data_IF_308492301994
#
_entry.id   IF_308492301994
#
_cell.length_a   1.000
_cell.length_b   1.000
_cell.length_c   1.000
_cell.angle_alpha   90.00
_cell.angle_beta   90.00
_cell.angle_gamma   90.00
#
_symmetry.space_group_name_H-M   'P 1'
#
loop_
_entity.id
_entity.type
_entity.pdbx_description
1 polymer ?
#
# COMPACT_ATOMS: atom_id res chain seq x y z
N UNK A 1 -1.88 -20.86 -25.96
CA UNK A 1 -0.99 -20.36 -24.70
C UNK A 1 -0.18 -19.24 -25.22
N UNK A 2 0.57 -19.20 -26.05
CA UNK A 2 1.54 -18.31 -26.77
C UNK A 2 0.86 -16.59 -27.12
N UNK A 3 -0.44 -16.44 -27.65
CA UNK A 3 -1.36 -15.52 -28.29
C UNK A 3 -1.39 -14.25 -26.91
N UNK A 4 -1.83 -15.30 -26.16
CA UNK A 4 -2.17 -14.78 -24.54
C UNK A 4 -1.24 -13.82 -23.83
N UNK A 5 0.17 -14.62 -23.51
CA UNK A 5 1.47 -14.07 -23.25
C UNK A 5 2.03 -13.01 -24.23
N UNK A 6 1.77 -12.84 -25.38
CA UNK A 6 2.17 -12.14 -26.55
C UNK A 6 1.57 -10.75 -26.01
N UNK A 7 0.05 -10.65 -26.46
CA UNK A 7 -0.99 -9.89 -25.55
C UNK A 7 -0.86 -9.11 -24.34
N UNK A 8 -0.02 -9.67 -23.68
CA UNK A 8 -0.29 -9.31 -22.15
C UNK A 8 0.92 -8.54 -22.21
N UNK A 9 1.90 -9.29 -22.81
CA UNK A 9 3.27 -7.97 -23.10
C UNK A 9 3.19 -6.81 -23.61
N UNK A 10 2.49 -6.91 -24.85
CA UNK A 10 2.45 -5.55 -25.76
C UNK A 10 1.73 -4.82 -25.30
N UNK A 11 0.59 -4.86 -24.37
CA UNK A 11 -0.22 -4.11 -23.60
C UNK A 11 0.32 -3.63 -21.99
N UNK A 12 1.25 -4.37 -21.93
CA UNK A 12 1.86 -3.76 -20.50
C UNK A 12 3.10 -2.56 -20.71
N UNK A 13 3.70 -3.12 -22.28
CA UNK A 13 4.73 -2.32 -22.88
C UNK A 13 4.09 -0.82 -23.18
N UNK A 14 2.87 -0.58 -23.52
CA UNK A 14 2.02 0.32 -23.82
C UNK A 14 1.71 0.99 -22.71
N UNK A 15 1.45 0.18 -21.80
CA UNK A 15 0.85 0.65 -20.52
C UNK A 15 2.14 1.20 -19.65
N UNK A 16 3.15 0.64 -19.74
CA UNK A 16 4.12 1.27 -19.30
C UNK A 16 4.58 2.56 -19.93
N UNK A 17 4.74 2.67 -21.31
CA UNK A 17 5.26 3.65 -22.24
C UNK A 17 4.48 4.83 -21.80
N UNK A 18 2.98 4.83 -21.62
CA UNK A 18 1.99 5.69 -21.46
C UNK A 18 2.32 6.20 -19.69
N UNK A 19 2.60 5.46 -19.13
CA UNK A 19 2.81 5.90 -17.64
C UNK A 19 4.19 6.19 -17.19
N UNK A 20 5.26 6.00 -18.16
CA UNK A 20 6.72 6.32 -17.85
C UNK A 20 5.93 8.07 -18.46
N UNK A 21 5.91 7.96 -19.61
CA UNK A 21 5.53 9.45 -20.18
C UNK A 21 4.55 10.74 -19.30
N UNK A 22 3.57 10.15 -18.38
CA UNK A 22 2.91 10.54 -17.60
C UNK A 22 3.75 10.89 -16.54
N UNK A 23 4.36 9.80 -15.21
CA UNK A 23 5.72 10.21 -14.63
C UNK A 23 6.36 11.11 -15.07
N UNK A 24 7.40 10.83 -16.71
CA UNK A 24 8.37 11.82 -16.53
C UNK A 24 7.43 13.41 -17.05
N UNK A 25 6.31 13.24 -17.42
CA UNK A 25 5.72 14.96 -17.25
C UNK A 25 5.46 15.22 -15.70
N UNK A 26 5.07 14.60 -15.21
CA UNK A 26 4.70 14.72 -13.82
C UNK A 26 6.15 15.20 -13.20
N UNK A 27 7.34 14.54 -13.43
CA UNK A 27 8.91 14.80 -12.71
C UNK A 27 9.19 15.99 -13.36
N UNK A 28 9.06 16.71 -14.86
CA UNK A 28 9.43 17.62 -15.37
C UNK A 28 8.45 19.01 -14.39
N UNK A 29 7.66 18.76 -14.09
CA UNK A 29 6.70 20.01 -13.73
C UNK A 29 6.58 19.91 -11.89
N UNK A 30 7.50 18.73 -11.38
CA UNK A 30 7.26 18.91 -10.08
C UNK A 30 8.82 19.41 -9.39
N UNK A 31 9.54 18.35 -10.68
CA UNK A 31 11.23 18.60 -10.27
C UNK A 31 11.54 20.20 -10.37
N UNK A 32 11.15 20.80 -11.45
CA UNK A 32 11.61 22.21 -11.45
C UNK A 32 10.82 23.18 -9.78
N UNK A 33 9.85 22.99 -9.36
CA UNK A 33 9.20 23.53 -8.64
C UNK A 33 9.67 23.27 -7.31
N UNK A 34 10.67 22.49 -7.25
CA UNK A 34 11.33 21.83 -5.75
C UNK A 34 12.82 22.31 -6.17
N UNK A 35 12.91 22.68 -7.15
CA UNK A 35 14.13 23.69 -7.22
C UNK A 35 14.36 24.91 -7.19
N UNK A 36 13.13 25.57 -8.19
CA UNK A 36 13.42 27.36 -8.62
C UNK A 36 11.97 28.02 -7.98
N UNK A 37 11.35 27.70 -7.25
CA UNK A 37 10.24 27.95 -6.80
C UNK A 37 8.96 27.76 -7.31
N UNK A 38 7.70 27.52 -6.91
CA UNK A 38 6.72 27.13 -7.60
C UNK A 38 5.81 28.02 -8.52
N UNK A 39 5.31 27.71 -9.15
CA UNK A 39 4.49 28.46 -10.03
C UNK A 39 3.24 29.12 -8.70
N UNK A 40 3.24 30.22 -8.93
CA UNK A 40 2.60 31.20 -7.73
C UNK A 40 0.80 30.61 -7.92
N UNK A 41 0.59 30.31 -6.69
CA UNK A 41 -1.32 29.59 -6.55
C UNK A 41 -0.81 28.50 -7.31
N UNK A 42 -0.13 27.37 -6.81
CA UNK A 42 -0.02 26.04 -6.67
C UNK A 42 0.82 25.79 -5.96
N UNK A 43 -0.18 24.88 -4.59
CA UNK A 43 0.71 24.25 -3.40
C UNK A 43 0.98 22.48 -4.00
N UNK A 44 2.45 22.91 -4.18
CA UNK A 44 3.30 21.39 -4.33
C UNK A 44 3.29 20.33 -3.03
N UNK A 45 4.21 19.32 -3.49
CA UNK A 45 3.55 17.92 -2.95
C UNK A 45 3.41 17.45 -1.45
N UNK A 46 2.65 16.76 -1.18
CA UNK A 46 2.27 16.09 0.12
C UNK A 46 3.35 15.43 1.07
N UNK A 47 4.69 14.79 0.20
CA UNK A 47 5.79 14.61 0.93
C UNK A 47 6.78 15.34 0.81
N UNK A 48 6.56 16.55 0.74
CA UNK A 48 7.85 17.64 1.22
C UNK A 48 8.46 16.95 2.74
N UNK A 49 7.44 17.11 3.58
CA UNK A 49 8.09 16.74 5.41
C UNK A 49 8.77 15.32 5.39
N UNK A 50 8.13 14.24 4.53
CA UNK A 50 8.56 13.30 4.64
C UNK A 50 9.77 12.94 4.04
N UNK A 51 10.11 13.66 2.53
CA UNK A 51 11.42 13.92 2.35
C UNK A 51 12.27 14.98 2.51
N UNK A 52 12.47 15.83 3.34
CA UNK A 52 12.93 16.53 4.19
C UNK A 52 13.68 15.36 5.44
N UNK A 53 13.00 14.81 6.28
CA UNK A 53 13.28 13.66 7.26
C UNK A 53 14.13 12.86 7.09
N UNK A 54 13.81 12.24 5.52
CA UNK A 54 14.64 11.07 4.82
C UNK A 54 16.13 11.73 4.15
N UNK A 55 16.03 13.42 3.56
CA UNK A 55 16.77 13.50 3.30
C UNK A 55 18.05 13.80 4.45
N UNK A 56 17.44 14.86 5.45
CA UNK A 56 18.46 14.76 6.71
C UNK A 56 19.26 13.38 7.29
N UNK A 57 18.73 12.36 7.49
CA UNK A 57 18.83 10.76 7.65
C UNK A 57 19.91 10.45 6.66
N UNK A 58 19.97 10.76 4.93
CA UNK A 58 20.65 10.28 4.06
C UNK A 58 21.61 10.91 4.64
N UNK A 59 21.97 12.68 4.64
CA UNK A 59 22.99 13.10 5.05
C UNK A 59 24.24 13.16 6.27
N UNK A 60 22.89 12.40 7.20
CA UNK A 60 23.84 12.39 9.19
C UNK A 60 23.73 10.60 8.99
N UNK A 61 24.05 10.26 7.95
CA UNK A 61 23.39 8.63 8.27
C UNK A 61 24.53 7.70 9.37
N UNK A 62 25.46 8.74 8.83
CA UNK A 62 26.90 7.75 10.11
C UNK A 62 26.70 8.32 11.58
N UNK A 63 25.50 9.13 12.15
CA UNK A 63 25.10 9.47 13.58
C UNK A 63 24.14 8.76 13.79
N UNK A 64 23.20 7.84 12.82
CA UNK A 64 22.28 7.13 13.02
C UNK A 64 22.45 5.83 13.50
N UNK A 65 22.16 4.82 15.02
CA UNK A 65 22.09 3.77 14.97
C UNK A 65 21.13 3.14 14.18
N UNK A 66 21.68 1.58 13.79
CA UNK A 66 20.52 0.70 13.28
C UNK A 66 19.44 0.40 13.76
N UNK A 67 19.52 0.37 15.09
CA UNK A 67 18.25 0.55 15.81
C UNK A 67 17.25 1.49 15.92
N UNK A 68 17.66 2.87 15.22
CA UNK A 68 17.27 4.11 15.43
C UNK A 68 16.14 3.89 13.81
N UNK A 69 16.69 3.84 13.18
CA UNK A 69 16.98 3.48 11.44
C UNK A 69 15.57 2.79 11.30
N UNK A 70 15.55 1.27 11.90
CA UNK A 70 14.05 0.34 12.29
C UNK A 70 13.17 1.11 12.91
N UNK A 71 13.23 1.45 13.96
CA UNK A 71 12.43 1.88 14.95
C UNK A 71 11.21 2.90 14.27
N UNK A 72 12.26 4.35 13.77
CA UNK A 72 11.88 4.72 12.57
C UNK A 72 11.34 4.81 11.56
N UNK A 73 11.29 3.58 10.73
CA UNK A 73 11.09 3.10 9.61
C UNK A 73 11.59 3.82 8.57
N UNK A 74 12.84 4.42 8.80
CA UNK A 74 14.54 4.60 7.55
C UNK A 74 14.46 3.75 7.19
N UNK A 75 14.29 2.38 6.72
CA UNK A 75 14.84 1.85 6.11
C UNK A 75 15.30 2.08 4.43
N UNK A 76 14.14 2.63 4.04
CA UNK A 76 13.38 3.38 2.41
C UNK A 76 15.33 4.22 2.23
N UNK A 77 15.82 5.04 3.27
CA UNK A 77 17.01 5.78 3.18
C UNK A 77 18.52 4.54 2.59
N UNK A 78 18.48 3.30 2.94
CA UNK A 78 19.77 2.57 3.00
C UNK A 78 19.88 2.51 0.98
N UNK A 79 19.09 2.22 0.36
CA UNK A 79 19.15 2.27 -1.25
C UNK A 79 20.02 3.46 -1.53
N UNK A 80 19.62 4.68 -1.21
CA UNK A 80 20.03 6.60 -1.46
C UNK A 80 21.48 6.18 -0.69
N UNK A 81 21.85 5.94 -0.12
CA UNK A 81 22.87 5.71 0.92
C UNK A 81 24.20 4.76 0.03
N UNK A 82 23.74 3.46 -0.14
CA UNK A 82 24.34 2.73 -0.98
C UNK A 82 24.49 3.26 -2.33
N UNK A 83 23.90 4.18 -3.33
CA UNK A 83 24.02 4.71 -4.63
C UNK A 83 24.97 5.81 -4.22
N UNK A 84 24.83 6.74 -2.87
CA UNK A 84 25.88 7.82 -2.89
C UNK A 84 27.23 7.35 -2.85
N UNK A 85 27.57 5.98 -2.11
CA UNK A 85 29.18 5.37 -1.88
C UNK A 85 29.21 4.65 -3.11
N UNK A 86 28.51 4.84 -3.79
CA UNK A 86 29.25 4.47 -5.78
C UNK A 86 29.39 5.44 -6.14
N UNK A 87 28.75 6.61 -6.16
CA UNK A 87 28.19 8.04 -7.49
C UNK A 87 29.77 9.18 -6.81
N UNK A 88 29.97 8.91 -5.43
CA UNK A 88 30.89 10.04 -4.97
C UNK A 88 30.88 11.65 -5.58
N UNK A 89 28.97 11.71 -5.79
CA UNK A 89 28.86 13.22 -5.91
C UNK A 89 28.17 13.92 -4.32
N UNK A 90 28.01 15.01 -4.83
CA UNK A 90 27.71 15.96 -3.75
C UNK A 90 25.92 15.71 -3.49
N UNK A 91 24.98 16.41 -2.64
CA UNK A 91 23.84 15.44 -2.75
C UNK A 91 22.68 16.53 -3.02
N UNK A 92 22.76 18.10 -2.29
CA UNK A 92 21.84 18.68 -2.71
C UNK A 92 21.31 18.70 -4.11
N UNK A 93 21.60 19.28 -5.00
CA UNK A 93 21.32 18.79 -5.96
C UNK A 93 20.77 17.91 -7.10
N UNK A 94 21.35 16.87 -6.65
CA UNK A 94 21.13 15.40 -7.34
C UNK A 94 19.60 14.56 -6.89
N UNK A 95 19.16 14.70 -5.34
CA UNK A 95 18.72 14.19 -5.06
C UNK A 95 16.94 13.91 -5.67
N UNK A 96 16.58 14.92 -6.08
CA UNK A 96 15.57 14.80 -6.96
C UNK A 96 15.43 13.85 -8.08
N UNK A 97 16.57 13.90 -8.57
CA UNK A 97 17.07 13.08 -10.19
C UNK A 97 16.90 11.33 -9.70
N UNK A 98 17.91 11.32 -8.36
CA UNK A 98 18.07 10.01 -7.88
C UNK A 98 16.65 9.26 -7.39
N UNK A 99 16.09 10.06 -6.86
CA UNK A 99 14.51 9.78 -6.28
C UNK A 99 13.54 8.86 -7.38
N UNK A 100 13.71 10.20 -8.39
CA UNK A 100 13.04 9.88 -9.92
C UNK A 100 13.29 8.44 -10.44
N UNK A 101 14.52 8.03 -10.61
CA UNK A 101 15.24 7.32 -11.12
C UNK A 101 14.31 6.01 -9.87
N UNK A 102 14.74 5.75 -8.61
CA UNK A 102 14.52 4.73 -8.22
C UNK A 102 13.18 4.37 -8.22
N UNK A 103 12.28 5.52 -7.76
CA UNK A 103 10.77 5.63 -7.77
C UNK A 103 10.24 5.01 -9.48
N UNK A 104 10.84 5.13 -10.47
CA UNK A 104 10.78 4.70 -11.63
C UNK A 104 10.81 3.24 -11.89
N UNK A 105 12.11 3.04 -11.62
CA UNK A 105 12.68 1.35 -11.10
C UNK A 105 11.32 0.50 -10.05
N UNK A 106 10.73 1.21 -9.23
CA UNK A 106 9.99 0.83 -8.24
C UNK A 106 8.90 0.47 -9.40
N UNK A 107 8.15 1.85 -10.05
CA UNK A 107 6.93 1.88 -10.41
C UNK A 107 6.72 0.43 -11.53
N UNK A 108 7.96 0.39 -12.21
CA UNK A 108 7.94 -0.74 -13.43
C UNK A 108 8.12 -1.75 -13.16
N UNK A 109 8.47 -2.10 -11.81
CA UNK A 109 9.18 -3.71 -11.32
C UNK A 109 7.13 -3.73 -10.45
N UNK A 110 6.61 -2.85 -9.98
CA UNK A 110 5.31 -2.85 -9.44
C UNK A 110 4.45 -3.38 -10.34
N UNK A 111 4.73 -2.62 -11.60
CA UNK A 111 4.11 -3.34 -13.24
C UNK A 111 4.03 -4.68 -13.51
N UNK A 112 5.23 -4.73 -13.47
CA UNK A 112 5.34 -6.07 -14.00
C UNK A 112 5.07 -7.16 -12.89
N UNK A 113 5.22 -7.46 -11.32
CA UNK A 113 4.28 -8.22 -10.59
C UNK A 113 3.01 -8.27 -10.59
N UNK A 114 2.12 -6.89 -10.98
CA UNK A 114 0.68 -7.07 -11.09
C UNK A 114 0.70 -7.66 -12.12
N UNK A 115 1.11 -7.59 -13.62
CA UNK A 115 0.85 -8.34 -14.70
C UNK A 115 1.31 -9.51 -14.02
N UNK A 116 1.61 -10.36 -13.92
CA UNK A 116 2.01 -11.82 -13.29
C UNK A 116 1.02 -11.81 -12.75
N UNK A 117 0.35 -10.98 -11.23
CA UNK A 117 -0.83 -11.43 -10.70
C UNK A 117 -1.95 -11.57 -11.10
N UNK A 118 -2.23 -10.97 -12.29
CA UNK A 118 -3.05 -10.94 -13.51
C UNK A 118 -3.10 -11.49 -14.39
N UNK A 119 -2.15 -12.51 -14.71
CA UNK A 119 -1.91 -13.27 -15.36
C UNK A 119 -2.37 -14.64 -14.61
N UNK A 120 -1.92 -14.90 -13.40
CA UNK A 120 -2.42 -16.16 -12.21
C UNK A 120 -4.17 -15.82 -11.75
N UNK A 121 -4.54 -15.03 -11.57
CA UNK A 121 -5.69 -14.38 -11.14
C UNK A 121 -6.69 -14.50 -12.07
N UNK A 122 -6.02 -14.45 -13.45
CA UNK A 122 -7.21 -13.88 -15.02
C UNK A 122 -8.44 -12.78 -14.37
N UNK A 123 -8.28 -11.26 -14.01
CA UNK A 123 -9.06 -10.34 -14.36
C UNK A 123 -9.47 -9.87 -15.75
N UNK A 124 -9.90 -9.52 -16.14
CA UNK A 124 -9.96 -8.42 -17.39
C UNK A 124 -8.74 -7.55 -17.88
N UNK A 125 -8.03 -7.68 -18.74
CA UNK A 125 -6.47 -7.81 -19.53
C UNK A 125 -6.57 -5.70 -19.24
N UNK A 126 -7.98 -5.24 -19.03
CA UNK A 126 -7.65 -3.27 -18.95
C UNK A 126 -7.29 -3.38 -17.48
N UNK A 127 -7.44 -4.58 -16.76
CA UNK A 127 -7.12 -4.07 -15.00
C UNK A 127 -5.72 -3.47 -14.86
N UNK A 128 -4.64 -4.29 -15.50
CA UNK A 128 -3.11 -3.44 -15.69
C UNK A 128 -3.10 -2.35 -16.08
N UNK A 129 -3.56 -1.73 -17.45
CA UNK A 129 -4.22 -0.52 -17.74
C UNK A 129 -4.93 0.56 -16.71
N UNK A 130 -5.65 0.26 -15.76
CA UNK A 130 -6.17 0.76 -14.58
C UNK A 130 -5.12 0.98 -13.29
N UNK A 131 -4.15 -0.41 -13.17
CA UNK A 131 -3.06 -0.72 -12.27
C UNK A 131 -1.84 0.74 -13.01
N UNK A 132 -1.43 0.90 -13.89
CA UNK A 132 -0.61 1.85 -14.34
C UNK A 132 -0.90 3.21 -14.51
N UNK A 133 -1.92 3.46 -14.54
CA UNK A 133 -2.99 4.79 -14.68
C UNK A 133 -3.37 5.12 -13.22
N UNK A 134 -2.75 4.45 -12.25
CA UNK A 134 -3.48 4.50 -10.73
C UNK A 134 -2.82 5.91 -10.05
N UNK A 135 -3.38 6.75 -10.08
CA UNK A 135 -2.54 8.01 -9.77
C UNK A 135 -1.80 8.54 -8.47
N UNK A 136 -2.43 7.80 -7.52
CA UNK A 136 -1.27 8.33 -6.25
C UNK A 136 -0.32 7.55 -6.84
N UNK A 137 0.05 6.13 -7.80
CA UNK A 137 1.46 5.37 -8.08
C UNK A 137 2.40 6.55 -8.81
N UNK A 138 1.91 7.57 -9.56
CA UNK A 138 2.13 8.63 -10.25
C UNK A 138 2.79 9.75 -9.36
N UNK A 139 1.80 9.55 -8.19
CA UNK A 139 2.07 10.80 -7.43
C UNK A 139 3.29 10.87 -6.29
N UNK A 140 3.55 9.41 -6.26
CA UNK A 140 4.81 9.08 -5.64
C UNK A 140 6.32 8.93 -5.87
N UNK A 141 5.80 9.34 -7.01
CA UNK A 141 7.40 9.35 -8.18
C UNK A 141 8.42 10.08 -8.19
N UNK A 142 8.10 11.52 -7.46
CA UNK A 142 9.23 12.05 -7.80
C UNK A 142 9.76 12.29 -6.77
N UNK A 143 9.62 12.55 -4.95
CA UNK A 143 9.88 12.60 -3.69
C UNK A 143 10.57 11.45 -3.21
N UNK A 144 11.46 11.22 -2.62
CA UNK A 144 11.61 9.93 -1.36
C UNK A 144 10.59 9.88 -1.02
N UNK A 145 10.23 8.09 -1.49
CA UNK A 145 8.64 7.60 -0.79
C UNK A 145 8.79 6.13 -0.70
N UNK A 146 8.63 5.67 0.58
CA UNK A 146 8.47 4.30 0.94
C UNK A 146 7.19 4.14 0.75
N UNK A 147 5.91 4.75 -0.06
CA UNK A 147 4.91 4.18 -0.01
C UNK A 147 4.76 3.20 -1.29
N UNK A 148 5.68 3.46 -2.37
CA UNK A 148 5.50 3.47 -3.85
C UNK A 148 6.54 1.53 -3.47
N UNK A 149 7.35 2.00 -2.54
CA UNK A 149 8.28 0.56 -2.25
C UNK A 149 7.11 -0.18 -1.57
N UNK A 150 6.45 0.18 -1.25
CA UNK A 150 5.68 -0.81 0.10
C UNK A 150 4.18 -1.18 -0.93
N UNK A 151 4.25 -0.71 -2.31
CA UNK A 151 2.67 -1.04 -3.15
C UNK A 151 3.56 -2.09 -3.47
N UNK A 152 4.95 -2.43 -4.31
CA UNK A 152 5.67 -3.15 -4.85
C UNK A 152 6.15 -4.39 -3.90
N UNK A 153 5.94 -4.20 -2.48
CA UNK A 153 6.59 -5.37 -1.58
C UNK A 153 4.65 -5.87 -1.26
N UNK A 154 4.05 -5.31 -1.20
CA UNK A 154 2.45 -6.13 -0.81
C UNK A 154 2.21 -7.09 -1.74
N UNK A 155 2.37 -6.52 -3.52
CA UNK A 155 1.94 -7.15 -4.39
C UNK A 155 2.69 -8.09 -4.80
N UNK A 156 4.05 -8.17 -4.06
CA UNK A 156 4.88 -9.30 -4.38
C UNK A 156 5.42 -10.27 -3.01
N UNK A 157 4.78 -10.02 -1.86
CA UNK A 157 4.33 -11.30 -0.50
C UNK A 157 3.21 -11.85 -1.67
N UNK A 158 2.18 -10.94 -1.62
CA UNK A 158 0.60 -11.82 -2.57
C UNK A 158 1.22 -12.94 -3.65
N UNK A 159 2.14 -12.52 -4.56
CA UNK A 159 2.46 -13.09 -5.78
C UNK A 159 3.65 -14.52 -5.43
N UNK A 160 4.19 -14.00 -4.20
CA UNK A 160 4.74 -15.33 -3.41
C UNK A 160 4.10 -16.20 -2.99
N UNK A 161 3.20 -15.81 -2.51
CA UNK A 161 2.52 -17.24 -1.20
C UNK A 161 1.68 -17.52 -2.99
N UNK A 162 1.03 -16.92 -4.03
CA UNK A 162 0.11 -17.46 -5.27
C UNK A 162 1.04 -18.67 -5.69
N UNK A 163 2.15 -17.74 -5.84
CA UNK A 163 3.43 -19.71 -6.58
C UNK A 163 4.23 -19.86 -5.68
N UNK A 164 3.64 -20.15 -4.36
CA UNK A 164 3.95 -21.10 -3.14
C UNK A 164 5.91 -20.78 -3.24
N UNK A 165 6.20 -19.41 -3.16
CA UNK A 165 7.95 -19.30 -3.24
C UNK A 165 8.29 -18.78 -1.84
N UNK A 166 8.13 -19.67 -1.15
CA UNK A 166 8.47 -19.58 0.52
C UNK A 166 9.65 -19.14 1.04
N UNK A 167 10.57 -19.19 -0.09
CA UNK A 167 12.11 -18.51 0.19
C UNK A 167 12.24 -17.22 0.10
N UNK A 168 11.37 -16.68 -1.62
CA UNK A 168 10.92 -15.57 -1.53
C UNK A 168 10.17 -14.96 -0.79
N UNK A 169 9.13 -15.44 0.09
CA UNK A 169 8.39 -14.83 1.00
C UNK A 169 9.26 -14.20 2.25
N UNK A 170 9.92 -14.82 2.79
CA UNK A 170 10.84 -14.96 3.76
C UNK A 170 11.84 -13.82 3.55
N UNK A 171 12.34 -13.49 2.67
CA UNK A 171 13.33 -12.67 1.64
C UNK A 171 12.49 -11.35 2.14
N UNK A 172 11.11 -11.44 1.62
CA UNK A 172 10.14 -9.96 1.34
C UNK A 172 10.19 -9.57 2.65
N UNK A 173 9.80 -10.59 3.76
CA UNK A 173 9.33 -10.20 4.70
C UNK A 173 10.22 -9.71 5.58
N UNK A 174 11.50 -9.47 5.64
CA UNK A 174 12.35 -9.06 6.23
C UNK A 174 12.83 -7.94 5.24
N UNK A 175 12.49 -7.57 3.96
CA UNK A 175 12.37 -6.15 3.52
C UNK A 175 11.63 -5.51 4.03
N UNK A 176 10.16 -5.92 3.62
CA UNK A 176 9.12 -4.94 4.25
C UNK A 176 9.51 -4.75 5.88
N UNK A 177 10.19 -5.51 6.97
CA UNK A 177 10.44 -5.25 8.26
C UNK A 177 10.87 -4.28 8.09
N UNK A 178 12.29 -4.12 7.28
CA UNK A 178 13.51 -2.49 7.29
C UNK A 178 12.97 -1.76 6.94
N UNK A 179 11.60 -1.19 5.86
CA UNK A 179 10.90 -0.29 5.68
C UNK A 179 9.90 -0.17 6.00
N UNK A 180 9.29 -0.54 6.71
CA UNK A 180 8.16 -0.55 7.47
C UNK A 180 7.52 -1.70 8.75
N UNK A 181 8.42 -1.58 10.27
CA UNK A 181 8.15 -2.74 11.38
C UNK A 181 7.22 -3.22 11.56
N UNK A 182 5.96 -2.64 11.52
CA UNK A 182 4.49 -2.85 11.11
C UNK A 182 3.87 -3.69 10.38
N UNK A 183 4.36 -3.24 9.32
CA UNK A 183 3.97 -4.56 7.90
C UNK A 183 4.58 -5.70 8.49
N UNK A 184 5.80 -5.96 9.20
CA UNK A 184 6.16 -7.56 9.45
C UNK A 184 4.70 -8.17 9.88
N UNK A 185 3.92 -7.90 10.44
CA UNK A 185 2.77 -9.12 10.56
C UNK A 185 1.87 -9.14 9.21
N UNK A 186 2.13 -8.46 8.34
CA UNK A 186 1.50 -8.34 6.74
C UNK A 186 1.48 -9.89 6.33
N UNK A 187 3.01 -10.82 5.86
CA UNK A 187 2.75 -11.67 5.62
C UNK A 187 2.43 -12.69 6.39
N UNK A 188 2.71 -12.42 7.83
CA UNK A 188 2.66 -13.45 9.14
C UNK A 188 0.85 -13.63 9.11
N UNK A 189 0.34 -12.41 9.20
CA UNK A 189 -1.82 -13.05 9.02
C UNK A 189 -1.88 -12.91 7.63
N UNK A 190 -1.23 -13.01 6.55
CA UNK A 190 -1.62 -13.70 5.29
C UNK A 190 -1.77 -15.20 5.32
N UNK A 191 -0.47 -15.57 5.60
CA UNK A 191 -0.41 -17.07 5.97
C UNK A 191 -1.42 -17.34 6.85
N UNK A 192 -1.40 -16.74 8.09
CA UNK A 192 -2.45 -17.54 8.99
C UNK A 192 -3.84 -17.75 8.62
N UNK A 193 -3.84 -16.39 7.57
CA UNK A 193 -5.86 -16.83 7.13
C UNK A 193 -5.89 -17.42 5.92
N UNK A 194 -4.49 -18.00 4.84
CA UNK A 194 -5.27 -19.15 4.18
C UNK A 194 -5.92 -20.63 4.39
N UNK A 195 -5.60 -20.60 5.59
CA UNK A 195 -6.44 -21.83 6.38
C UNK A 195 -7.85 -21.86 6.26
N UNK A 196 -8.45 -23.22 6.65
CA UNK A 196 -9.53 -23.09 6.85
C UNK A 196 -10.21 -22.20 8.35
N UNK A 197 -11.57 -21.66 8.23
CA UNK A 197 -11.58 -20.74 9.11
C UNK A 197 -11.71 -19.46 9.17
N UNK A 198 -11.57 -18.62 8.03
CA UNK A 198 -11.32 -17.51 7.97
C UNK A 198 -12.16 -16.71 9.05
N UNK A 199 -13.48 -16.62 9.05
CA UNK A 199 -13.93 -16.00 10.04
C UNK A 199 -13.29 -15.83 11.35
N UNK A 200 -12.96 -17.03 11.85
CA UNK A 200 -12.31 -17.42 13.21
C UNK A 200 -11.14 -16.97 13.34
N UNK A 201 -9.77 -17.01 12.19
CA UNK A 201 -8.93 -17.09 12.23
C UNK A 201 -8.89 -14.87 11.96
N UNK A 202 -9.41 -14.26 10.76
CA UNK A 202 -9.86 -12.87 11.20
C UNK A 202 -10.09 -12.39 12.48
N UNK A 203 -10.99 -12.98 12.97
CA UNK A 203 -11.02 -12.40 14.32
C UNK A 203 -10.06 -12.68 15.24
N UNK A 204 -9.47 -13.85 15.40
CA UNK A 204 -7.73 -14.14 16.17
C UNK A 204 -7.04 -12.71 15.88
N UNK A 205 -6.74 -12.33 13.99
CA UNK A 205 -6.36 -11.81 14.15
C UNK A 205 -6.45 -10.47 14.42
N UNK A 206 -7.38 -10.08 14.30
CA UNK A 206 -7.73 -8.41 14.64
C UNK A 206 -7.87 -8.65 15.96
N UNK A 207 -8.15 -9.62 17.25
CA UNK A 207 -7.55 -9.50 18.51
C UNK A 207 -6.46 -8.98 18.41
N UNK A 208 -5.60 -9.43 17.90
CA UNK A 208 -3.57 -9.54 17.99
C UNK A 208 -2.90 -8.90 17.76
N UNK A 209 -3.83 -7.77 16.34
CA UNK A 209 -3.74 -6.51 15.81
C UNK A 209 -4.07 -5.52 16.57
N UNK A 210 -5.16 -5.85 17.40
CA UNK A 210 -5.71 -4.78 18.10
C UNK A 210 -5.05 -5.19 19.65
N UNK A 211 -4.38 -5.64 19.82
CA UNK A 211 -3.40 -5.97 21.46
C UNK A 211 -2.29 -5.60 21.16
N UNK A 212 -1.37 -5.73 19.90
CA UNK A 212 -0.16 -5.30 19.54
C UNK A 212 -0.15 -3.34 18.85
N UNK A 213 -1.45 -3.56 18.66
CA UNK A 213 -1.72 -1.31 18.53
C UNK A 213 -0.86 -0.98 20.09
N UNK A 214 -1.73 -1.54 20.67
CA UNK A 214 -1.59 -1.53 22.39
C UNK A 214 -0.31 -1.39 23.02
N UNK A 215 0.23 -2.44 22.75
CA UNK A 215 1.85 -2.88 23.14
C UNK A 215 2.59 -1.87 22.32
N UNK A 216 2.30 -1.58 21.41
CA UNK A 216 3.43 -0.69 20.51
C UNK A 216 3.23 0.79 21.20
N UNK A 217 1.95 1.25 21.65
CA UNK A 217 2.02 2.71 22.46
C UNK A 217 2.21 2.81 23.31
N UNK A 218 2.73 1.83 23.96
CA UNK A 218 2.91 1.98 25.49
C UNK A 218 4.50 1.86 26.12
N UNK A 219 5.02 0.71 24.80
CA UNK A 219 6.85 0.63 25.09
C UNK A 219 7.79 1.21 23.85
N UNK A 220 7.09 1.90 22.49
CA UNK A 220 8.36 2.53 21.72
C UNK A 220 8.17 4.02 21.79
N UNK A 221 7.09 4.58 22.20
CA UNK A 221 7.34 5.97 22.36
C UNK A 221 7.07 6.39 20.71
N UNK A 222 6.84 5.60 19.45
CA UNK A 222 7.38 5.77 18.52
C UNK A 222 6.18 6.80 17.20
N UNK A 223 5.03 7.42 18.73
CA UNK A 223 4.34 8.30 18.47
C UNK A 223 4.69 9.31 19.37
N UNK A 224 5.61 9.96 19.49
CA UNK A 224 5.16 11.50 20.10
C UNK A 224 4.18 12.24 19.21
N UNK A 225 3.45 12.47 19.90
CA UNK A 225 2.07 13.11 19.70
C UNK A 225 1.66 14.30 19.14
N UNK A 226 3.23 15.19 19.30
CA UNK A 226 3.40 16.65 18.80
C UNK A 226 2.98 16.86 17.73
N UNK A 227 3.31 15.92 16.24
CA UNK A 227 3.18 15.76 14.98
C UNK A 227 2.48 16.07 14.12
N UNK A 228 1.18 14.80 14.18
CA UNK A 228 -0.22 14.37 13.65
C UNK A 228 -1.16 13.99 14.27
N UNK A 229 -1.29 13.95 15.76
CA UNK A 229 -2.32 12.83 16.18
C UNK A 229 -2.91 14.04 16.82
N UNK A 230 -4.21 15.02 16.29
CA UNK A 230 -5.13 15.50 16.69
C UNK A 230 -6.03 14.50 16.47
N UNK A 231 -7.44 14.81 17.36
CA UNK A 231 -8.75 14.00 17.25
C UNK A 231 -9.00 12.47 17.88
N UNK A 232 -9.49 12.12 16.87
CA UNK A 232 -10.19 10.51 17.03
C UNK A 232 -9.19 9.46 17.38
N UNK A 233 -7.94 9.54 16.72
CA UNK A 233 -6.52 9.39 16.53
C UNK A 233 -5.73 9.25 17.99
N UNK A 234 -5.57 10.28 18.41
CA UNK A 234 -4.97 10.70 20.08
C UNK A 234 -6.15 10.16 21.42
N UNK A 235 -7.84 9.78 20.87
CA UNK A 235 -8.62 9.12 22.04
C UNK A 235 -8.05 8.08 21.83
N UNK A 236 -7.69 6.83 20.42
CA UNK A 236 -7.61 5.49 20.67
C UNK A 236 -6.23 5.21 20.87
N UNK A 237 -5.25 6.09 21.09
CA UNK A 237 -4.04 6.37 21.37
C UNK A 237 -4.11 6.55 23.05
N UNK A 238 -4.43 7.54 23.39
CA UNK A 238 -4.36 7.71 24.57
C UNK A 238 -5.67 6.58 25.46
N UNK A 239 -6.33 5.80 24.98
CA UNK A 239 -7.04 4.57 25.47
C UNK A 239 -6.37 3.13 25.27
N UNK A 240 -5.54 3.11 24.37
CA UNK A 240 -4.40 2.15 24.54
C UNK A 240 -3.39 2.39 25.58
N UNK A 241 -3.57 3.32 25.91
CA UNK A 241 -1.82 3.38 27.20
C UNK A 241 -2.73 3.30 28.47
N UNK A 242 -3.95 3.99 28.50
CA UNK A 242 -4.34 3.73 30.27
C UNK A 242 -5.19 2.15 30.09
N UNK A 243 -6.20 1.73 29.23
CA UNK A 243 -6.84 0.40 29.08
C UNK A 243 -6.19 -0.65 28.06
N UNK A 244 -5.69 -0.35 27.14
CA UNK A 244 -5.42 -1.74 26.23
C UNK A 244 -6.54 -2.07 25.08
N UNK A 245 -7.50 -1.10 25.43
CA UNK A 245 -8.66 -1.54 24.58
C UNK A 245 -8.66 -0.81 23.41
N UNK A 246 -8.58 0.68 23.41
CA UNK A 246 -8.57 1.74 22.40
C UNK A 246 -9.05 0.92 20.94
N UNK A 247 -7.47 0.29 20.34
CA UNK A 247 -7.99 -0.24 18.96
C UNK A 247 -8.68 -1.47 18.79
N UNK A 248 -8.79 -2.36 19.73
CA UNK A 248 -9.81 -2.98 19.99
C UNK A 248 -11.41 -2.68 19.53
N UNK A 249 -11.94 -1.90 20.54
CA UNK A 249 -13.32 -1.20 20.25
C UNK A 249 -13.62 -0.16 19.26
N UNK A 250 -12.43 0.68 18.86
CA UNK A 250 -12.10 1.64 18.05
C UNK A 250 -12.13 1.68 16.87
N UNK A 251 -10.99 0.31 16.03
CA UNK A 251 -10.48 0.19 15.05
C UNK A 251 -12.00 0.13 13.46
N UNK A 252 -13.15 -0.31 14.24
CA UNK A 252 -14.22 -0.19 13.45
C UNK A 252 -14.29 1.40 12.86
N UNK A 253 -14.45 2.68 13.55
CA UNK A 253 -14.42 3.87 13.36
C UNK A 253 -13.39 4.39 12.92
N UNK A 254 -12.25 3.89 12.98
CA UNK A 254 -11.20 4.32 12.32
C UNK A 254 -11.06 4.35 10.59
N UNK A 255 -12.00 3.00 10.51
CA UNK A 255 -12.10 2.20 8.92
C UNK A 255 -13.12 3.56 8.66
N UNK A 256 -14.20 3.73 9.09
CA UNK A 256 -14.84 4.97 8.55
C UNK A 256 -14.44 6.19 8.69
N UNK A 257 -13.40 6.53 9.44
CA UNK A 257 -12.63 7.87 9.54
C UNK A 257 -11.68 7.76 8.37
N UNK A 258 -11.46 6.71 7.97
CA UNK A 258 -10.42 6.94 6.47
C UNK A 258 -11.23 7.02 5.49
N UNK A 259 -12.39 6.57 5.20
CA UNK A 259 -13.35 6.83 4.55
C UNK A 259 -13.81 8.37 4.38
N UNK A 260 -14.23 9.12 5.52
CA UNK A 260 -14.61 10.03 5.45
C UNK A 260 -13.96 11.07 5.57
N UNK A 261 -11.91 10.88 5.89
CA UNK A 261 -11.20 11.73 5.46
C UNK A 261 -10.69 11.83 4.23
N UNK A 262 -11.20 10.50 3.44
CA UNK A 262 -10.95 11.13 1.70
C UNK A 262 -11.79 11.56 1.01
N UNK A 263 -13.29 11.83 2.09
CA UNK A 263 -14.56 12.52 1.36
C UNK A 263 -14.31 14.38 1.76
N UNK A 264 -13.30 14.76 2.66
CA UNK A 264 -13.65 15.85 3.03
C UNK A 264 -12.01 16.62 2.22
N UNK A 265 -10.68 15.51 2.07
CA UNK A 265 -10.36 15.82 0.67
C UNK A 265 -10.16 16.23 -0.38
N UNK A 266 -11.29 15.54 -1.14
CA UNK A 266 -12.07 15.69 -2.44
C UNK A 266 -13.08 17.15 -2.56
N UNK A 267 -13.31 17.48 -1.27
CA UNK A 267 -14.42 18.88 -1.31
C UNK A 267 -13.64 20.56 -1.33
N UNK A 268 -12.06 19.91 -0.39
CA UNK A 268 -11.57 21.44 -0.17
C UNK A 268 -10.17 22.03 -0.77
N UNK A 269 -10.38 21.77 -2.26
CA UNK A 269 -9.25 21.71 -2.83
C UNK A 269 -8.89 22.94 -3.47
N UNK A 270 -9.72 24.00 -3.49
CA UNK A 270 -8.77 25.07 -3.01
C UNK A 270 -9.08 26.01 -2.03
N UNK A 271 -7.42 26.50 -1.91
CA UNK A 271 -6.94 27.15 -0.62
C UNK A 271 -6.64 28.62 -0.81
N UNK A 272 -6.83 29.81 0.44
CA UNK A 272 -6.28 30.86 -0.14
C UNK A 272 -5.26 31.04 -0.52
N UNK A 273 -4.97 30.49 -0.35
CA UNK A 273 -3.07 30.20 -1.19
C UNK A 273 -2.93 29.39 -2.45
N UNK A 274 -4.04 29.37 -3.00
CA UNK A 274 -4.38 28.33 -4.23
C UNK A 274 -5.03 27.00 -4.49
N UNK A 275 -4.51 26.54 -5.74
CA UNK A 275 -5.14 25.18 -5.73
C UNK A 275 -4.41 24.19 -5.32
N UNK A 276 -4.40 23.00 -4.09
CA UNK A 276 -4.14 21.85 -3.71
C UNK A 276 -3.77 21.00 -4.36
N UNK A 277 -2.91 20.79 -5.04
CA UNK A 277 -2.46 19.84 -6.46
C UNK A 277 -3.19 18.01 -5.87
N UNK A 278 -2.57 18.21 -4.27
CA UNK A 278 -2.55 16.69 -3.79
C UNK A 278 -4.37 16.42 -3.44
N UNK A 279 -5.07 17.30 -3.15
CA UNK A 279 -6.19 17.29 -2.91
C UNK A 279 -6.94 17.01 -4.36
N UNK A 280 -6.26 17.47 -5.26
CA UNK A 280 -7.52 16.88 -6.44
C UNK A 280 -6.67 15.52 -6.89
N UNK A 281 -5.43 14.67 -6.51
CA UNK A 281 -5.29 13.70 -6.93
C UNK A 281 -6.03 12.58 -6.03
N UNK A 282 -6.48 12.54 -4.45
CA UNK A 282 -6.93 12.10 -4.23
C UNK A 282 -8.43 12.45 -4.32
N UNK A 283 -8.94 13.24 -4.70
CA UNK A 283 -10.16 13.60 -5.78
C UNK A 283 -10.41 12.60 -6.32
N UNK A 284 -9.02 12.22 -7.78
CA UNK A 284 -9.08 11.30 -9.14
C UNK A 284 -8.98 9.84 -8.19
N UNK A 285 -8.30 9.12 -6.73
CA UNK A 285 -8.21 8.64 -6.24
C UNK A 285 -10.06 8.34 -5.89
N UNK A 286 -10.31 9.27 -5.57
CA UNK A 286 -12.06 8.80 -4.59
C UNK A 286 -12.76 8.40 -5.83
N UNK A 287 -12.74 9.03 -6.81
CA UNK A 287 -13.42 8.50 -8.03
C UNK A 287 -13.13 7.35 -8.74
N UNK A 288 -11.79 6.78 -8.54
CA UNK A 288 -11.20 5.70 -9.23
C UNK A 288 -11.91 4.93 -8.21
N UNK A 289 -11.93 4.94 -6.90
CA UNK A 289 -12.32 3.90 -5.95
C UNK A 289 -14.22 3.47 -5.99
N UNK A 290 -14.92 4.91 -6.30
CA UNK A 290 -16.05 5.00 -6.25
C UNK A 290 -16.38 4.07 -7.49
N UNK A 291 -15.81 3.77 -8.57
CA UNK A 291 -16.06 3.43 -10.17
C UNK A 291 -15.93 1.64 -9.62
N UNK A 292 -14.53 1.23 -8.50
CA UNK A 292 -14.72 0.35 -8.45
C UNK A 292 -15.41 -0.35 -6.85
N UNK A 293 -16.51 0.06 -6.72
CA UNK A 293 -17.41 0.37 -5.74
C UNK A 293 -18.34 -1.30 -5.59
N UNK A 294 -18.94 -1.47 -6.58
CA UNK A 294 -19.95 -2.39 -7.05
C UNK A 294 -19.18 -3.74 -7.10
N UNK A 295 -18.21 -4.23 -7.86
CA UNK A 295 -16.84 -4.73 -7.50
C UNK A 295 -16.47 -5.15 -6.04
N UNK A 296 -16.29 -4.37 -5.53
CA UNK A 296 -15.93 -4.37 -3.98
C UNK A 296 -17.11 -5.30 -2.96
N UNK A 297 -18.45 -4.71 -3.32
CA UNK A 297 -19.66 -4.81 -2.14
C UNK A 297 -19.88 -6.34 -2.88
N UNK A 298 -19.38 -6.58 -3.93
CA UNK A 298 -19.20 -8.25 -4.43
C UNK A 298 -18.54 -9.02 -3.84
N UNK A 299 -17.23 -8.25 -3.49
CA UNK A 299 -16.22 -9.29 -3.14
C UNK A 299 -16.22 -9.11 -1.39
N UNK A 300 -16.66 -8.36 -0.73
CA UNK A 300 -16.91 -7.78 0.82
C UNK A 300 -18.47 -9.30 1.00
N UNK A 301 -19.27 -9.36 -0.27
CA UNK A 301 -20.82 -10.46 0.34
C UNK A 301 -19.55 -11.80 -0.14
N UNK A 302 -19.12 -12.02 -1.04
CA UNK A 302 -18.06 -13.44 -1.16
C UNK A 302 -17.20 -13.70 -0.51
N UNK A 303 -16.71 -12.42 0.37
CA UNK A 303 -15.43 -13.37 1.54
C UNK A 303 -16.44 -13.66 2.41
N UNK A 304 -17.44 -13.57 3.04
CA UNK A 304 -18.24 -13.96 4.08
C UNK A 304 -18.49 -15.81 3.85
N UNK A 305 -19.04 -15.80 2.89
CA UNK A 305 -20.31 -16.90 1.71
C UNK A 305 -19.59 -17.95 1.59
N UNK A 306 -18.01 -17.34 0.75
CA UNK A 306 -17.22 -18.41 -0.56
C UNK A 306 -16.06 -19.29 0.89
N UNK A 307 -16.04 -20.57 0.56
CA UNK A 307 -15.44 -21.26 1.69
C UNK A 307 -13.77 -21.62 1.05
N UNK A 308 -14.30 -21.82 -0.35
CA UNK A 308 -12.79 -22.10 -1.20
C UNK A 308 -12.99 -21.81 -2.60
N UNK A 309 -12.58 -20.72 -2.82
CA UNK A 309 -11.99 -20.24 -4.59
C UNK A 309 -10.40 -19.88 -4.49
N UNK A 310 -9.59 -21.30 -4.39
CA UNK A 310 -8.06 -20.83 -4.28
C UNK A 310 -7.84 -19.70 -4.40
N UNK A 311 -7.51 -18.52 -5.78
CA UNK A 311 -6.93 -17.59 -5.50
C UNK A 311 -8.06 -16.50 -5.11
N UNK A 312 -8.91 -16.51 -4.74
CA UNK A 312 -9.85 -15.64 -4.26
C UNK A 312 -9.73 -15.66 -2.39
N UNK A 313 -9.15 -16.46 -2.22
CA UNK A 313 -8.63 -17.09 -0.55
C UNK A 313 -7.34 -16.40 -0.73
N UNK A 314 -6.68 -16.17 -1.47
CA UNK A 314 -5.50 -15.71 -1.27
C UNK A 314 -5.58 -14.12 -1.54
N UNK A 315 -6.41 -13.80 -1.77
CA UNK A 315 -6.43 -11.96 -2.24
C UNK A 315 -7.53 -12.01 -1.21
N UNK A 316 -8.71 -11.94 -0.58
CA UNK A 316 -9.14 -12.07 0.54
C UNK A 316 -8.15 -11.74 1.90
N UNK A 317 -7.23 -12.96 2.13
CA UNK A 317 -6.49 -12.91 3.18
C UNK A 317 -4.99 -11.87 2.54
N UNK A 318 -4.83 -11.39 1.90
CA UNK A 318 -4.01 -10.00 1.45
C UNK A 318 -4.52 -8.88 1.87
N UNK A 319 -5.33 -8.81 1.16
CA UNK A 319 -6.28 -6.89 1.79
C UNK A 319 -6.79 -7.19 2.87
N UNK A 320 -7.17 -8.16 3.39
CA UNK A 320 -7.91 -8.53 4.93
C UNK A 320 -6.52 -8.09 6.22
N UNK A 321 -5.42 -8.97 5.57
CA UNK A 321 -4.01 -8.78 6.32
C UNK A 321 -3.44 -7.43 6.22
N UNK A 322 -4.34 -6.65 5.10
CA UNK A 322 -3.17 -5.06 4.94
C UNK A 322 -4.14 -4.18 5.67
N UNK A 323 -5.46 -4.29 5.76
CA UNK A 323 -6.29 -3.69 6.30
C UNK A 323 -6.17 -3.75 8.15
N UNK A 324 -5.66 -5.15 8.68
CA UNK A 324 -5.45 -5.68 9.61
C UNK A 324 -3.99 -4.47 10.56
N UNK A 325 -3.13 -4.57 9.65
CA UNK A 325 -1.67 -3.93 9.79
C UNK A 325 -1.97 -2.22 9.32
N UNK A 326 -2.61 -2.18 8.57
CA UNK A 326 -2.88 -0.38 8.90
C UNK A 326 -3.83 0.10 9.95
N UNK A 327 -4.30 -0.72 10.55
CA UNK A 327 -5.24 -0.36 11.67
C UNK A 327 -4.28 -0.38 12.86
N UNK A 328 -3.08 -1.09 12.90
CA UNK A 328 -1.87 -0.71 14.09
C UNK A 328 -1.25 0.96 13.98
N UNK A 329 -1.07 1.36 12.63
CA UNK A 329 -0.82 3.01 12.47
C UNK A 329 -1.77 3.68 12.90
N UNK A 330 -1.46 4.64 14.06
CA UNK A 330 -2.42 5.37 14.80
C UNK A 330 -2.63 7.00 14.18
N UNK A 331 -1.81 7.30 12.56
CA UNK A 331 -2.31 8.34 12.28
C UNK A 331 -3.29 7.83 10.69
N UNK A 332 -4.73 8.75 10.92
CA UNK A 332 -5.49 8.25 9.44
C UNK A 332 -5.56 8.89 8.32
N UNK A 333 -4.32 8.15 7.55
CA UNK A 333 -3.93 8.97 6.49
C UNK A 333 -4.20 8.48 5.53
N UNK A 334 -4.91 9.21 4.14
CA UNK A 334 -5.32 8.59 3.11
C UNK A 334 -4.56 7.63 2.05
N UNK A 335 -3.28 8.51 2.36
CA UNK A 335 -2.39 7.07 1.41
C UNK A 335 -1.88 6.55 2.03
N UNK A 336 -2.32 5.96 3.57
CA UNK A 336 -1.80 4.81 3.89
C UNK A 336 -2.69 3.82 2.87
N UNK A 337 -3.92 3.93 3.20
CA UNK A 337 -5.37 3.25 2.12
C UNK A 337 -4.84 2.92 1.01
N UNK A 338 -4.46 3.95 0.13
CA UNK A 338 -3.70 4.32 -0.92
C UNK A 338 -2.32 2.57 -1.54
N UNK A 339 -1.91 2.23 -0.40
CA UNK A 339 -1.10 1.22 -0.70
C UNK A 339 -1.43 -0.56 -1.09
N UNK A 340 -2.89 -0.20 -0.68
CA UNK A 340 -3.60 -1.73 -0.65
C UNK A 340 -4.83 -1.53 -1.70
N UNK A 341 -4.96 0.08 -2.56
CA UNK A 341 -5.59 -0.10 -3.38
C UNK A 341 -5.37 -1.03 -4.75
N UNK A 342 -4.83 -1.18 -5.42
CA UNK A 342 -3.92 -1.98 -5.92
C UNK A 342 -5.13 -3.64 -5.78
N UNK A 343 -4.87 -4.24 -4.94
CA UNK A 343 -5.04 -5.87 -4.15
C UNK A 343 -6.56 -5.10 -4.79
N UNK A 344 -7.20 -4.68 -3.79
CA UNK A 344 -8.33 -3.79 -4.12
C UNK A 344 -9.23 -4.04 -5.17
N UNK A 345 -8.35 -3.21 -6.08
CA UNK A 345 -8.57 -3.25 -8.01
C UNK A 345 -8.96 -4.53 -8.14
N UNK A 346 -7.90 -5.93 -8.28
CA UNK A 346 -7.75 -6.81 -8.68
C UNK A 346 -9.63 -7.78 -8.01
N UNK A 347 -9.66 -7.67 -7.12
CA UNK A 347 -10.76 -8.35 -6.04
C UNK A 347 -11.59 -7.81 -6.99
N UNK A 348 -12.08 -6.44 -7.00
CA UNK A 348 -13.08 -5.80 -7.55
C UNK A 348 -13.81 -6.39 -9.33
N UNK A 349 -12.36 -6.38 -9.99
CA UNK A 349 -12.08 -7.34 -11.19
C UNK A 349 -12.53 -8.44 -11.48
N UNK A 350 -11.83 -9.07 -10.39
CA UNK A 350 -12.06 -10.56 -10.34
C UNK A 350 -13.97 -10.61 -10.10
N UNK A 351 -14.79 -9.99 -8.60
CA UNK A 351 -15.50 -10.03 -8.49
C UNK A 351 -16.77 -9.40 -9.74
N UNK A 352 -16.34 -8.43 -10.38
CA UNK A 352 -17.54 -8.32 -11.81
C UNK A 352 -17.06 -9.29 -12.57
N UNK A 353 -16.32 -10.05 -12.88
CA UNK A 353 -15.77 -11.33 -14.21
C UNK A 353 -16.70 -11.90 -13.84
N UNK A 354 -17.02 -12.54 -12.61
CA UNK A 354 -17.47 -14.15 -12.42
C UNK A 354 -19.07 -14.17 -12.43
N UNK A 355 -19.58 -13.02 -13.00
CA UNK A 355 -20.90 -12.91 -13.16
C UNK A 355 -22.27 -13.52 -11.93
N UNK A 356 -21.68 -14.22 -10.79
CA UNK A 356 -23.00 -15.18 -10.07
C UNK A 356 -21.71 -14.51 -8.89
N UNK A 357 -22.04 -14.65 -7.49
CA UNK A 357 -21.67 -14.93 -6.34
C UNK A 357 -21.37 -16.52 -6.70
N UNK A 358 -20.56 -17.46 -6.38
CA UNK A 358 -20.92 -18.96 -6.54
C UNK A 358 -21.78 -19.45 -5.29
N UNK A 359 -22.65 -19.39 -5.50
CA UNK A 359 -23.73 -20.13 -4.59
C UNK A 359 -22.83 -21.61 -4.48
N UNK A 360 -22.91 -21.94 -3.50
CA UNK A 360 -22.24 -23.63 -3.10
C UNK A 360 -23.41 -24.26 -3.09
N UNK A 361 -23.54 -25.05 -4.39
CA UNK A 361 -24.14 -25.85 -4.88
C UNK A 361 -23.52 -26.69 -3.71
N UNK A 362 -23.87 -27.36 -2.97
CA UNK A 362 -23.64 -28.51 -2.42
C UNK A 362 -22.75 -29.46 -2.23
N UNK A 363 -21.27 -29.12 -2.84
CA UNK A 363 -19.73 -29.58 -2.26
C UNK A 363 -19.66 -29.88 -0.85
N UNK A 364 -19.66 -30.85 -0.28
CA UNK A 364 -19.15 -31.65 0.84
C UNK A 364 -17.98 -31.00 0.99
N UNK A 365 -18.00 -30.21 1.90
CA UNK A 365 -16.90 -29.01 2.88
C UNK A 365 -15.78 -29.91 3.34
N UNK A 366 -16.01 -30.98 3.51
CA UNK A 366 -15.02 -31.76 4.14
C UNK A 366 -13.74 -32.47 3.02
N UNK A 367 -14.09 -32.71 1.58
CA UNK A 367 -13.24 -33.32 0.81
C UNK A 367 -12.57 -32.37 0.08
N UNK A 368 -12.82 -31.11 -0.19
CA UNK A 368 -11.98 -30.34 -0.49
C UNK A 368 -11.23 -29.17 -0.22
N UNK A 369 -11.10 -29.45 1.36
CA UNK A 369 -10.06 -29.07 2.29
C UNK A 369 -9.25 -29.84 2.67
N UNK A 370 -9.42 -30.86 2.15
CA UNK A 370 -7.81 -31.87 1.88
C UNK A 370 -6.69 -31.85 0.85
N UNK A 371 -7.36 -31.37 -0.40
CA UNK A 371 -7.01 -31.20 -1.62
C UNK A 371 -6.06 -29.72 -2.12
N UNK A 372 -6.77 -29.02 -1.34
CA UNK A 372 -6.18 -27.47 -1.46
C UNK A 372 -4.82 -27.33 -0.90
N UNK A 373 -4.30 -27.82 0.36
CA UNK A 373 -2.69 -27.57 0.63
C UNK A 373 -2.46 -28.81 0.54
N UNK A 374 -2.42 -29.90 0.49
CA UNK A 374 -1.10 -31.03 0.10
C UNK A 374 -0.84 -31.02 -1.18
#
# INVERSE_FOLDING_TARGET
>A
MKKSTFTVLTLFLISALLGTFTFVLYFMWVGNCVLDECVSGVLLPYNIPDNQVFYQVITDFSSFSLSEILVRNYGITLPYVALMGVLDEDLNDQIVIISAMINWVVYLLSGFVFAQLCIVLKPKFSTIVWFLLFPPFILFSVLINKDGIMILLVLSVTLAVLKRWWFTLLLLTVAISLIRMQYLLFPVFLVFMLKADFRLRFAIAYVCSAMASAFIANFFGVYDIDWSAGGFSSLVYSLNKEYFVGSLLLNPVRVVHYVIAFLQECLYIKTDDGIDYMKLIQGATFVYLLYLLPGYARFLVGTWRIAYYRDFVVLRAAIFSYLLVLLLTPITEPRYFMIGCPLLLLAARISLRDGTPPIADGVNSKGAQARAFT
#
